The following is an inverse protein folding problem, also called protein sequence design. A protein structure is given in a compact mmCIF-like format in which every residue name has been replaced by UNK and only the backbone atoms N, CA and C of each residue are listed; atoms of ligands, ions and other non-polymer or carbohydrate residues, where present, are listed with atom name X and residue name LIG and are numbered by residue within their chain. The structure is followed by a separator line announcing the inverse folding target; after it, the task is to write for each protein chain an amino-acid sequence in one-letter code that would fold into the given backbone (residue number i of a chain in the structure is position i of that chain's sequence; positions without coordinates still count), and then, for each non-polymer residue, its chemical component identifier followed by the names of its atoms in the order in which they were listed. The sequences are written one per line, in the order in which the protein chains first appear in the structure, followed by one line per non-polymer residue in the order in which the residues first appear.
data_IF_489522632758
#
_entry.id   IF_489522632758
#
_cell.length_a   1.000
_cell.length_b   1.000
_cell.length_c   1.000
_cell.angle_alpha   90.00
_cell.angle_beta   90.00
_cell.angle_gamma   90.00
#
_symmetry.space_group_name_H-M   'P 1'
#
loop_
_entity.id
_entity.type
_entity.pdbx_description
1 polymer ?
#
# COMPACT_ATOMS: atom_id res chain seq x y z
N UNK A 1 10.88 -3.82 -12.29
CA UNK A 1 11.98 -4.26 -13.64
C UNK A 1 11.35 -5.62 -12.75
N UNK A 2 12.48 -6.53 -13.90
CA UNK A 2 12.34 -8.04 -13.95
C UNK A 2 13.28 -8.39 -13.08
N UNK A 3 13.29 -9.82 -12.40
CA UNK A 3 14.01 -9.91 -11.64
C UNK A 3 13.95 -9.41 -9.65
N UNK A 4 13.46 -8.35 -9.71
CA UNK A 4 12.74 -7.64 -8.21
C UNK A 4 12.25 -8.30 -7.62
N UNK A 5 11.45 -8.21 -6.34
CA UNK A 5 10.73 -8.54 -5.57
C UNK A 5 9.15 -7.74 -5.61
N UNK A 6 7.85 -8.59 -5.89
CA UNK A 6 6.80 -8.15 -6.69
C UNK A 6 6.03 -7.66 -5.46
N UNK A 7 6.60 -6.20 -4.77
CA UNK A 7 5.41 -5.23 -3.83
C UNK A 7 5.01 -4.47 -4.38
N UNK A 8 3.71 -4.50 -4.52
CA UNK A 8 2.67 -3.76 -4.93
C UNK A 8 1.67 -3.65 -4.27
N UNK A 9 1.01 -2.37 -4.86
CA UNK A 9 -0.59 -1.93 -4.39
C UNK A 9 -1.08 -2.19 -5.37
N UNK A 10 -2.60 -2.96 -5.31
CA UNK A 10 -3.63 -3.13 -6.11
C UNK A 10 -4.19 -2.23 -6.28
N UNK A 11 -5.12 -1.93 -6.53
CA UNK A 11 -6.37 -0.90 -6.49
C UNK A 11 -7.49 -1.56 -6.96
N UNK A 12 -8.88 -1.24 -7.14
CA UNK A 12 -9.73 -1.35 -7.80
C UNK A 12 -10.21 0.25 -8.74
N UNK A 13 -9.86 0.51 -9.89
CA UNK A 13 -9.93 1.17 -10.61
C UNK A 13 -9.72 1.01 -11.73
N UNK A 14 -10.71 1.84 -13.07
CA UNK A 14 -10.23 1.51 -14.41
C UNK A 14 -9.24 2.99 -14.66
N UNK A 15 -9.37 3.36 -14.14
CA UNK A 15 -8.53 5.07 -14.87
C UNK A 15 -7.57 5.72 -13.56
N UNK A 16 -7.34 6.81 -13.65
CA UNK A 16 -6.44 7.44 -12.48
C UNK A 16 -7.45 8.61 -12.43
N UNK A 17 -8.50 8.83 -12.48
CA UNK A 17 -9.53 9.75 -11.84
C UNK A 17 -10.22 9.03 -10.64
N UNK A 18 -10.22 7.82 -11.38
CA UNK A 18 -11.20 6.52 -10.17
C UNK A 18 -10.27 6.14 -9.13
N UNK A 19 -9.11 6.23 -9.59
CA UNK A 19 -8.23 5.59 -8.09
C UNK A 19 -8.19 7.24 -7.36
N UNK A 20 -7.95 8.52 -7.94
CA UNK A 20 -7.74 9.30 -7.14
C UNK A 20 -9.05 10.14 -6.30
N UNK A 21 -10.12 10.02 -6.98
CA UNK A 21 -11.47 10.29 -6.57
C UNK A 21 -12.18 9.29 -5.50
N UNK A 22 -11.62 8.60 -4.73
CA UNK A 22 -12.07 7.57 -4.08
C UNK A 22 -11.54 6.89 -2.93
N UNK A 23 -11.55 6.36 -1.49
CA UNK A 23 -11.35 5.98 -0.66
C UNK A 23 -11.09 4.36 -1.40
N UNK A 24 -9.46 3.81 -0.63
CA UNK A 24 -8.74 2.61 -0.88
C UNK A 24 -8.75 1.68 0.05
N UNK A 25 -9.49 1.76 0.65
CA UNK A 25 -9.48 0.98 2.11
C UNK A 25 -9.56 -0.62 1.67
N UNK A 26 -10.00 -0.78 0.39
CA UNK A 26 -10.26 -2.31 -0.36
C UNK A 26 -9.13 -2.46 -0.96
N UNK A 27 -8.21 -2.15 -0.90
CA UNK A 27 -6.69 -2.56 -1.60
C UNK A 27 -6.09 -3.82 -1.38
N UNK A 28 -5.28 -4.77 -1.81
CA UNK A 28 -4.01 -5.64 -1.85
C UNK A 28 -2.95 -4.82 -2.01
N UNK A 29 -1.93 -5.35 -0.62
CA UNK A 29 -1.06 -5.28 -0.80
C UNK A 29 -0.03 -6.41 -1.04
N UNK A 30 0.96 -6.55 -1.93
CA UNK A 30 1.72 -7.70 -1.83
C UNK A 30 2.69 -7.25 -1.98
N UNK A 31 3.56 -8.40 -0.61
CA UNK A 31 5.07 -8.29 -0.34
C UNK A 31 5.50 -9.80 -1.38
N UNK A 32 7.17 -9.44 -1.92
CA UNK A 32 7.23 -10.15 -2.49
C UNK A 32 6.43 -11.24 -3.36
N UNK A 33 5.42 -10.94 -3.82
CA UNK A 33 4.14 -12.20 -4.56
C UNK A 33 3.44 -12.31 -3.95
N UNK A 34 3.43 -12.03 -2.51
CA UNK A 34 2.42 -12.73 -1.15
C UNK A 34 1.25 -11.39 -1.00
N UNK A 35 0.30 -12.02 -1.08
CA UNK A 35 -1.06 -10.64 -0.66
C UNK A 35 -0.45 -10.78 1.14
N UNK A 36 -1.12 -9.74 1.70
CA UNK A 36 -0.51 -9.47 3.17
C UNK A 36 -1.25 -8.89 3.57
N UNK A 37 -2.17 -9.79 4.64
CA UNK A 37 -3.05 -9.08 5.24
C UNK A 37 -2.52 -8.99 6.89
N UNK A 38 -2.28 -7.29 6.77
CA UNK A 38 -1.74 -7.05 8.38
C UNK A 38 -2.51 -5.61 8.90
N UNK A 39 -2.62 -5.83 10.12
CA UNK A 39 -3.55 -4.66 10.57
C UNK A 39 -2.74 -3.26 10.65
N UNK A 40 -2.96 -2.31 9.84
CA UNK A 40 -2.54 -0.80 10.20
C UNK A 40 -2.15 -0.32 11.26
N UNK A 41 -0.96 -0.04 11.75
CA UNK A 41 -0.24 0.57 13.09
C UNK A 41 -1.23 1.79 13.28
N UNK A 42 -1.54 1.94 14.58
CA UNK A 42 -1.92 3.65 14.75
C UNK A 42 -1.07 4.74 14.67
N UNK A 43 -1.16 5.61 13.57
CA UNK A 43 -0.19 6.84 13.46
C UNK A 43 0.64 7.17 13.81
N UNK A 44 0.35 7.20 15.50
CA UNK A 44 1.29 6.98 16.27
C UNK A 44 2.73 6.43 16.49
N UNK A 45 2.66 5.61 16.36
CA UNK A 45 3.66 4.36 16.38
C UNK A 45 4.50 4.62 14.78
N UNK A 46 3.82 5.35 14.05
CA UNK A 46 4.95 5.61 12.65
C UNK A 46 5.57 7.06 13.13
N UNK A 47 5.68 7.93 14.13
CA UNK A 47 6.21 9.08 14.07
C UNK A 47 7.78 8.74 14.21
N UNK A 48 8.34 8.26 14.76
CA UNK A 48 9.79 7.64 14.98
C UNK A 48 10.32 7.07 13.80
N UNK A 49 9.29 6.30 12.58
CA UNK A 49 9.89 6.17 10.99
C UNK A 49 10.22 7.46 10.06
N UNK A 50 9.01 8.29 10.32
CA UNK A 50 9.07 9.61 9.43
C UNK A 50 9.15 11.03 9.92
N UNK A 51 9.70 10.61 11.79
CA UNK A 51 10.36 12.26 11.89
C UNK A 51 11.18 11.98 12.70
N UNK A 52 11.99 10.74 12.91
CA UNK A 52 13.15 10.83 13.00
C UNK A 52 14.69 10.53 12.29
N UNK A 53 14.87 11.95 12.64
CA UNK A 53 16.49 12.25 11.78
C UNK A 53 17.30 11.22 12.32
#
# INVERSE_FOLDING_TARGET
SVGLPADLIIFKARNFSELLSRPHSDRIVLRAGKAIDATLPDYDELDDLIFAN
#
